data_IF_001940603362
#
_entry.id   IF_001940603362
#
_cell.length_a   1.000
_cell.length_b   1.000
_cell.length_c   1.000
_cell.angle_alpha   90.00
_cell.angle_beta   90.00
_cell.angle_gamma   90.00
#
_symmetry.space_group_name_H-M   'P 1'
#
loop_
_entity.id
_entity.type
_entity.pdbx_description
1 polymer ?
#
# COMPACT_ATOMS: atom_id res chain seq x y z
N UNK A 1 11.95 6.95 9.12
CA UNK A 1 10.18 7.02 9.39
C UNK A 1 9.84 5.59 9.63
N UNK A 2 8.47 4.94 10.60
CA UNK A 2 8.56 4.09 10.57
C UNK A 2 7.23 3.17 9.49
N UNK A 3 8.18 2.32 8.26
CA UNK A 3 6.97 2.34 7.40
C UNK A 3 6.22 1.56 7.39
N UNK A 4 6.41 0.31 8.64
CA UNK A 4 5.65 -0.46 9.43
C UNK A 4 5.25 -0.37 10.68
N UNK A 5 3.96 -0.62 11.02
CA UNK A 5 3.62 -0.22 12.50
C UNK A 5 2.68 -1.22 13.37
N UNK A 6 2.44 -1.73 14.56
CA UNK A 6 1.63 -2.20 14.70
C UNK A 6 0.40 -1.30 15.52
N UNK A 7 0.78 -0.34 15.46
CA UNK A 7 -0.19 0.65 15.89
C UNK A 7 -1.77 1.30 15.07
N UNK A 8 -2.57 2.05 15.01
CA UNK A 8 -3.10 3.06 14.02
C UNK A 8 -2.76 3.74 13.37
N UNK A 9 -2.53 3.31 11.42
CA UNK A 9 -2.50 4.87 11.27
C UNK A 9 -3.17 5.74 10.98
N UNK A 10 -2.45 7.06 11.52
CA UNK A 10 -2.88 8.48 12.08
C UNK A 10 -2.77 9.15 10.71
N UNK A 11 -3.98 8.79 9.76
CA UNK A 11 -3.92 9.88 8.25
C UNK A 11 -3.92 11.04 8.53
N UNK A 12 -4.82 11.53 9.61
CA UNK A 12 -4.75 13.26 9.37
C UNK A 12 -3.52 13.32 9.45
N UNK A 13 -2.75 13.31 10.74
CA UNK A 13 -1.36 13.96 10.88
C UNK A 13 -0.46 13.36 9.63
N UNK A 14 -0.23 12.30 9.30
CA UNK A 14 0.14 11.98 8.40
C UNK A 14 0.03 12.65 6.98
N UNK A 15 -0.94 13.36 6.49
CA UNK A 15 -1.27 13.76 5.17
C UNK A 15 -0.84 15.21 5.65
N UNK A 16 -1.26 16.10 7.23
CA UNK A 16 -0.44 17.39 7.18
C UNK A 16 1.08 17.56 7.11
N UNK A 17 1.75 16.33 7.68
CA UNK A 17 2.85 16.06 7.71
C UNK A 17 3.30 16.31 5.44
N UNK A 18 2.53 16.19 4.96
CA UNK A 18 2.62 15.95 3.78
C UNK A 18 2.43 17.33 2.85
N UNK A 19 2.42 18.72 3.01
CA UNK A 19 1.90 19.42 2.24
C UNK A 19 3.55 19.85 2.55
N UNK A 20 3.65 20.55 1.20
CA UNK A 20 5.14 21.08 1.11
C UNK A 20 4.70 22.49 0.47
N UNK A 21 5.37 24.13 0.20
CA UNK A 21 5.74 25.16 0.04
C UNK A 21 5.17 24.87 -1.76
N UNK A 22 6.55 23.95 -2.23
CA UNK A 22 6.04 23.93 -3.54
C UNK A 22 5.89 22.64 -4.34
N UNK A 23 4.60 22.08 -3.56
CA UNK A 23 3.59 21.45 -4.38
C UNK A 23 2.25 21.75 -4.35
N UNK A 24 1.65 22.02 -5.61
CA UNK A 24 0.00 21.94 -6.37
C UNK A 24 -0.79 21.04 -5.56
N UNK A 25 -0.38 20.03 -5.27
CA UNK A 25 -1.57 18.52 -5.32
C UNK A 25 -0.47 17.40 -4.60
N UNK A 26 -1.58 17.00 -3.62
CA UNK A 26 -1.64 15.76 -2.61
C UNK A 26 -2.25 15.27 -3.21
N UNK A 27 -2.03 13.91 -2.99
CA UNK A 27 -3.04 12.46 -3.08
C UNK A 27 -2.53 11.56 -2.19
N UNK A 28 -4.01 11.19 -1.33
CA UNK A 28 -3.52 10.18 -0.55
C UNK A 28 -4.68 9.21 -0.81
N UNK A 29 -3.82 7.90 -1.21
CA UNK A 29 -4.64 6.66 -0.78
C UNK A 29 -4.92 5.84 0.34
N UNK A 30 -5.76 5.20 0.57
CA UNK A 30 -5.98 4.51 1.90
C UNK A 30 -6.41 2.82 1.47
N UNK A 31 -6.10 2.02 1.63
CA UNK A 31 -6.20 0.71 2.05
C UNK A 31 -6.74 0.10 2.97
N UNK A 32 -8.51 -0.04 2.72
CA UNK A 32 -9.63 -0.17 3.92
C UNK A 32 -9.88 -1.80 4.15
N UNK A 33 -10.05 -2.29 5.18
CA UNK A 33 -10.41 -3.53 5.33
C UNK A 33 -12.27 -3.49 5.06
N UNK A 34 -12.31 -3.97 4.05
CA UNK A 34 -13.99 -4.24 3.22
C UNK A 34 -14.64 -5.81 4.18
N UNK A 35 -16.23 -5.31 4.41
CA UNK A 35 -16.61 -6.61 5.21
C UNK A 35 -17.21 -7.59 4.65
N UNK A 36 -16.79 -7.56 3.18
CA UNK A 36 -17.02 -8.99 2.53
C UNK A 36 -15.75 -9.18 1.62
N UNK A 37 -15.34 -10.43 1.01
CA UNK A 37 -14.68 -10.95 0.66
C UNK A 37 -14.75 -12.81 -0.31
N UNK A 38 -15.17 -13.05 -1.63
CA UNK A 38 -15.53 -14.21 -1.91
C UNK A 38 -16.49 -14.04 -1.86
N UNK A 39 -17.92 -13.45 -1.42
CA UNK A 39 -19.11 -14.05 -1.11
C UNK A 39 -19.18 -14.47 0.59
N UNK A 40 -18.22 -14.31 1.08
CA UNK A 40 -17.96 -14.59 2.75
C UNK A 40 -17.80 -13.07 3.70
N UNK A 41 -18.64 -12.79 4.58
CA UNK A 41 -18.45 -12.25 5.71
C UNK A 41 -17.20 -12.04 6.78
N UNK A 42 -16.51 -10.66 6.25
CA UNK A 42 -15.10 -10.41 7.35
C UNK A 42 -15.36 -9.60 8.57
N UNK A 43 -14.69 -10.36 9.37
CA UNK A 43 -14.43 -9.84 10.54
C UNK A 43 -13.26 -8.85 10.57
N UNK A 44 -12.37 -8.78 10.73
CA UNK A 44 -11.03 -8.16 10.56
C UNK A 44 -10.06 -9.44 9.81
N UNK A 45 -9.00 -8.25 9.74
CA UNK A 45 -8.11 -8.66 8.40
C UNK A 45 -7.04 -8.90 9.77
N UNK A 46 -5.85 -9.95 9.73
CA UNK A 46 -4.41 -9.91 10.27
C UNK A 46 -3.19 -9.38 9.61
N UNK A 47 -2.09 -8.76 9.62
CA UNK A 47 -0.83 -8.77 9.08
C UNK A 47 0.18 -8.86 9.52
N UNK A 48 0.54 -9.73 8.78
CA UNK A 48 1.98 -10.25 9.17
C UNK A 48 3.01 -9.55 8.43
N UNK A 49 4.64 -9.48 8.66
CA UNK A 49 5.27 -9.08 7.93
C UNK A 49 6.74 -9.06 8.35
N UNK A 50 7.59 -9.44 7.17
CA UNK A 50 9.21 -9.55 7.42
C UNK A 50 9.49 -8.05 7.80
N UNK A 51 9.03 -7.09 8.99
CA UNK A 51 9.40 -5.94 8.89
C UNK A 51 10.62 -5.14 8.79
N UNK A 52 11.81 -5.89 9.17
CA UNK A 52 13.10 -5.01 8.23
C UNK A 52 13.34 -4.99 7.26
N UNK A 53 12.84 -6.38 6.24
CA UNK A 53 13.08 -6.26 5.00
C UNK A 53 11.80 -5.05 4.58
N UNK A 54 10.16 -5.66 4.69
CA UNK A 54 9.29 -4.62 4.39
C UNK A 54 9.56 -3.58 4.16
N UNK A 55 10.55 -2.63 5.13
CA UNK A 55 10.71 -1.37 5.35
C UNK A 55 11.39 -1.18 4.53
N UNK A 56 12.94 -1.71 4.07
CA UNK A 56 13.87 -1.70 3.15
C UNK A 56 13.42 -1.59 2.11
N UNK A 57 12.74 -2.60 1.28
CA UNK A 57 11.76 -2.46 0.32
C UNK A 57 10.64 -0.87 -0.29
N UNK A 58 9.91 -0.25 1.01
CA UNK A 58 9.09 0.37 0.86
C UNK A 58 9.94 1.91 0.76
N UNK A 59 11.27 1.72 1.55
CA UNK A 59 11.89 2.78 1.07
C UNK A 59 12.59 3.08 -0.16
N UNK A 60 13.00 1.91 -0.46
CA UNK A 60 13.53 1.87 -1.96
C UNK A 60 12.54 2.27 -2.86
N UNK A 61 11.01 1.98 -2.95
CA UNK A 61 10.06 1.90 -3.81
C UNK A 61 9.86 3.50 -3.91
N UNK A 62 9.93 3.97 -2.59
CA UNK A 62 9.42 5.25 -2.10
C UNK A 62 10.67 6.50 -2.65
N UNK A 63 11.92 6.16 -2.74
CA UNK A 63 13.11 6.66 -3.91
C UNK A 63 12.90 7.02 -5.26
N UNK A 64 12.27 5.51 -5.55
CA UNK A 64 12.43 5.50 -7.00
C UNK A 64 11.53 6.18 -7.16
N UNK A 65 10.24 6.34 -6.89
CA UNK A 65 8.69 7.20 -6.93
C UNK A 65 9.46 8.60 -7.22
N UNK A 66 9.53 9.27 -5.79
CA UNK A 66 10.95 10.57 -5.52
C UNK A 66 11.15 11.01 -6.95
N UNK A 67 12.54 10.20 -6.86
CA UNK A 67 13.15 10.63 -8.23
C UNK A 67 12.41 10.37 -9.36
N UNK A 68 11.54 9.36 -9.93
CA UNK A 68 11.10 9.15 -11.19
C UNK A 68 9.95 10.50 -11.51
N UNK A 69 9.23 10.92 -10.52
CA UNK A 69 8.51 11.95 -10.57
C UNK A 69 8.74 13.06 -9.79
N UNK A 70 9.91 13.41 -9.61
CA UNK A 70 10.56 15.11 -8.82
C UNK A 70 9.70 14.93 -7.93
N UNK A 71 9.19 14.17 -6.71
CA UNK A 71 8.24 14.32 -5.47
C UNK A 71 8.50 15.23 -4.65
N UNK A 72 7.91 16.29 -4.33
CA UNK A 72 8.26 16.98 -2.83
C UNK A 72 7.77 15.88 -2.03
N UNK A 73 6.91 15.18 -2.03
CA UNK A 73 6.85 14.41 -0.57
C UNK A 73 6.67 13.03 -1.09
N UNK A 74 6.84 11.76 -1.06
CA UNK A 74 6.60 10.48 -0.27
C UNK A 74 6.38 9.77 0.67
N UNK A 75 5.26 9.10 0.84
CA UNK A 75 5.12 8.19 2.27
C UNK A 75 3.99 6.85 2.14
N UNK A 76 4.64 6.21 2.86
CA UNK A 76 3.57 5.41 2.92
C UNK A 76 3.96 4.23 4.29
N UNK A 77 2.73 3.88 4.67
CA UNK A 77 2.52 3.25 6.18
C UNK A 77 1.68 2.43 5.83
N UNK A 78 2.67 0.95 6.78
CA UNK A 78 1.23 -0.19 6.64
C UNK A 78 1.35 -0.50 7.99
N UNK A 79 0.02 -1.19 8.35
CA UNK A 79 -0.42 -1.49 9.77
C UNK A 79 0.06 -2.99 10.20
N UNK A 80 0.45 -3.64 10.88
CA UNK A 80 0.24 -5.01 10.91
C UNK A 80 -0.17 -5.67 12.06
N UNK A 81 -0.85 -7.05 12.17
CA UNK A 81 -1.29 -7.00 13.42
C UNK A 81 -3.34 -6.93 13.21
N UNK A 82 -3.75 -7.07 13.88
CA UNK A 82 -5.20 -7.61 14.02
C UNK A 82 -6.05 -5.64 13.11
N UNK A 83 -6.52 -5.79 12.01
CA UNK A 83 -7.27 -4.42 11.33
C UNK A 83 -8.85 -4.63 11.07
N UNK A 84 -9.56 -3.97 12.04
CA UNK A 84 -10.80 -3.96 12.00
C UNK A 84 -11.54 -3.40 10.25
N UNK A 85 -13.04 -3.70 10.53
CA UNK A 85 -13.59 -3.52 9.15
C UNK A 85 -13.62 -1.94 9.17
N UNK A 86 -13.81 -1.11 8.02
CA UNK A 86 -13.09 0.59 7.17
C UNK A 86 -12.45 0.86 8.12
N UNK A 87 -10.85 0.01 9.05
CA UNK A 87 -10.05 0.79 9.58
C UNK A 87 -8.65 0.35 7.82
N UNK A 88 -8.13 1.52 7.78
CA UNK A 88 -6.71 1.50 7.19
C UNK A 88 -5.90 0.53 7.48
N UNK A 89 -5.39 -0.34 6.70
CA UNK A 89 -4.23 -1.31 6.33
C UNK A 89 -2.56 -0.79 6.25
N UNK A 90 -3.03 0.61 4.93
CA UNK A 90 -2.07 1.08 4.33
C UNK A 90 -2.25 2.26 3.68
N UNK A 91 -1.62 3.37 3.87
CA UNK A 91 -1.40 4.43 3.51
C UNK A 91 -0.54 4.90 2.54
N UNK A 92 -0.42 5.91 1.56
CA UNK A 92 0.21 6.02 0.35
C UNK A 92 0.19 7.27 0.86
N UNK A 93 0.86 8.55 0.30
CA UNK A 93 0.65 9.62 0.70
C UNK A 93 1.80 10.31 -0.57
N UNK A 94 1.26 11.12 -1.59
CA UNK A 94 2.52 11.63 -2.63
C UNK A 94 2.46 13.19 -2.70
N UNK A 95 2.99 14.40 -3.10
CA UNK A 95 3.12 15.76 -3.32
C UNK A 95 4.25 16.05 -4.21
N UNK A 96 3.48 16.33 -5.31
CA UNK A 96 3.65 17.17 -6.21
C UNK A 96 3.51 18.87 -7.12
N UNK A 97 4.25 19.43 -7.39
CA UNK A 97 4.25 20.72 -8.05
C UNK A 97 2.74 20.51 -8.98
N UNK A 98 1.78 19.36 -9.87
CA UNK A 98 1.28 18.81 -10.56
C UNK A 98 0.37 18.17 -10.15
N UNK A 99 -0.67 18.16 -10.47
CA UNK A 99 -1.74 16.36 -9.90
C UNK A 99 -1.29 15.35 -10.45
N UNK A 100 -0.80 15.36 -12.04
CA UNK A 100 -0.52 14.29 -12.74
C UNK A 100 0.63 13.08 -12.19
N UNK A 101 1.88 13.72 -11.56
CA UNK A 101 2.55 13.08 -11.11
C UNK A 101 2.41 12.72 -10.08
N UNK A 102 1.78 13.19 -8.31
CA UNK A 102 0.78 12.94 -7.50
C UNK A 102 0.24 11.71 -7.74
N UNK A 103 -1.01 11.52 -8.77
CA UNK A 103 -1.64 10.60 -8.94
C UNK A 103 -0.87 9.22 -9.60
N UNK A 104 -0.09 9.70 -10.32
CA UNK A 104 0.69 8.52 -11.40
C UNK A 104 1.77 7.98 -10.24
N UNK A 105 2.24 8.71 -9.24
CA UNK A 105 3.39 8.26 -8.48
C UNK A 105 2.57 7.08 -6.96
N UNK A 106 1.22 7.86 -6.64
CA UNK A 106 0.71 7.03 -5.45
C UNK A 106 -0.01 5.94 -5.83
N UNK A 107 -0.25 5.51 -7.38
CA UNK A 107 -0.41 4.49 -7.88
C UNK A 107 0.90 3.69 -8.55
N UNK A 108 1.82 3.91 -8.64
CA UNK A 108 3.01 2.89 -8.68
C UNK A 108 3.69 2.73 -7.01
N UNK A 109 3.45 3.23 -6.02
CA UNK A 109 3.80 3.13 -4.78
C UNK A 109 3.16 1.87 -4.61
N UNK A 110 1.93 2.23 -4.41
CA UNK A 110 0.82 0.84 -3.50
C UNK A 110 1.06 -0.11 -4.38
N UNK A 111 0.67 -0.16 -5.69
CA UNK A 111 0.83 -1.70 -6.60
C UNK A 111 2.22 -2.69 -6.44
N UNK A 112 3.33 -1.37 -6.47
CA UNK A 112 4.65 -2.35 -5.92
C UNK A 112 5.04 -2.29 -4.33
N UNK A 113 4.24 -1.84 -3.51
CA UNK A 113 4.31 -2.49 -1.95
C UNK A 113 3.45 -3.65 -1.44
N UNK A 114 2.20 -3.48 -2.43
CA UNK A 114 1.66 -4.69 -2.54
C UNK A 114 1.96 -6.20 -3.09
N UNK A 115 2.96 -5.53 -4.09
CA UNK A 115 3.69 -7.08 -4.68
C UNK A 115 5.00 -7.32 -4.14
N UNK A 116 5.82 -6.29 -3.81
CA UNK A 116 7.10 -6.60 -3.85
C UNK A 116 7.48 -6.87 -2.55
N UNK A 117 6.66 -5.50 -0.91
CA UNK A 117 6.89 -5.83 0.31
C UNK A 117 6.32 -7.38 0.81
N UNK A 118 7.23 -7.86 1.60
CA UNK A 118 6.87 -9.12 2.14
C UNK A 118 6.36 -8.74 3.33
N UNK A 119 4.74 -8.98 3.40
CA UNK A 119 3.47 -8.28 3.94
C UNK A 119 2.64 -9.69 3.40
N UNK A 120 1.92 -10.14 4.48
CA UNK A 120 0.97 -11.15 4.28
C UNK A 120 -0.15 -10.89 5.11
N UNK A 121 -1.39 -10.70 4.26
CA UNK A 121 -2.47 -10.64 5.09
C UNK A 121 -3.63 -11.73 5.17
N UNK A 122 -3.95 -12.63 5.79
CA UNK A 122 -5.22 -13.44 7.12
C UNK A 122 -6.17 -12.83 6.94
N UNK A 123 -7.33 -13.55 6.01
CA UNK A 123 -8.49 -13.10 6.43
C UNK A 123 -9.72 -13.63 7.69
N UNK A 124 -10.25 -12.76 8.83
CA UNK A 124 -11.08 -13.81 9.63
C UNK A 124 -12.04 -13.57 9.21
N UNK A 125 -12.86 -14.70 9.39
CA UNK A 125 -14.59 -14.39 8.91
C UNK A 125 -15.42 -14.80 9.92
N UNK A 126 -16.74 -14.43 9.74
CA UNK A 126 -18.08 -14.39 10.97
C UNK A 126 -18.27 -15.64 11.09
N UNK A 127 -18.06 -16.67 10.38
CA UNK A 127 -18.19 -18.14 10.45
C UNK A 127 -17.25 -19.09 11.65
N UNK A 128 -16.24 -18.27 11.97
CA UNK A 128 -14.89 -18.91 12.32
C UNK A 128 -13.94 -19.19 11.43
N UNK A 129 -13.88 -19.44 10.52
CA UNK A 129 -13.01 -19.62 9.50
C UNK A 129 -12.06 -18.68 9.00
N UNK A 130 -10.59 -18.75 8.55
CA UNK A 130 -9.55 -18.26 7.83
C UNK A 130 -8.94 -18.56 7.24
N UNK A 131 -8.69 -17.62 6.06
CA UNK A 131 -8.05 -17.52 4.93
C UNK A 131 -6.56 -16.77 4.80
N UNK A 132 -5.42 -17.27 3.94
CA UNK A 132 -4.71 -16.36 3.57
C UNK A 132 -4.59 -16.08 2.52
N UNK A 133 -4.47 -14.45 1.98
CA UNK A 133 -4.77 -14.23 0.86
C UNK A 133 -3.62 -14.65 0.35
N UNK A 134 -3.57 -15.24 -1.22
CA UNK A 134 -2.62 -15.48 -2.14
C UNK A 134 -1.77 -13.76 -2.43
N UNK A 135 -0.79 -14.43 -3.08
CA UNK A 135 0.33 -13.62 -3.37
C UNK A 135 -0.11 -13.15 -4.63
N UNK A 136 1.10 -11.96 -5.87
CA UNK A 136 0.70 -12.00 -6.97
C UNK A 136 0.04 -13.21 -7.66
N UNK A 137 -0.93 -13.46 -7.80
CA UNK A 137 -1.30 -14.68 -9.70
C UNK A 137 -0.60 -14.67 -10.83
N UNK A 138 -0.07 -13.05 -10.89
CA UNK A 138 0.75 -12.70 -12.01
C UNK A 138 1.20 -13.76 -13.35
N UNK A 139 2.21 -14.66 -12.64
CA UNK A 139 2.56 -15.58 -13.05
C UNK A 139 1.99 -16.47 -14.12
N UNK A 140 0.79 -16.35 -13.86
CA UNK A 140 -0.66 -17.22 -14.62
C UNK A 140 -0.15 -16.47 -16.15
N UNK A 141 -0.09 -15.00 -16.50
CA UNK A 141 -0.72 -14.74 -17.12
C UNK A 141 0.83 -14.05 -17.73
N UNK A 142 1.93 -13.83 -17.26
CA UNK A 142 3.30 -14.07 -17.68
C UNK A 142 3.99 -15.46 -18.02
N UNK A 143 3.44 -15.95 -17.58
CA UNK A 143 4.78 -17.46 -17.92
C UNK A 143 5.43 -18.02 -17.05
N UNK A 144 6.48 -16.61 -16.19
CA UNK A 144 7.54 -16.23 -16.20
C UNK A 144 7.27 -16.00 -14.28
N UNK A 145 7.68 -16.64 -13.25
CA UNK A 145 7.86 -16.66 -11.69
C UNK A 145 8.13 -15.23 -11.19
N UNK A 146 9.16 -14.89 -12.15
CA UNK A 146 9.91 -13.66 -11.77
C UNK A 146 9.94 -12.50 -12.52
N UNK A 147 8.61 -12.35 -13.62
CA UNK A 147 7.84 -11.00 -14.33
C UNK A 147 6.25 -11.10 -13.29
N UNK A 148 6.29 -9.85 -13.13
CA UNK A 148 5.29 -9.04 -12.78
C UNK A 148 4.06 -8.25 -13.75
N UNK A 149 3.04 -8.28 -13.48
CA UNK A 149 2.27 -6.86 -14.54
C UNK A 149 1.75 -6.22 -13.18
N UNK A 150 1.97 -4.65 -13.56
CA UNK A 150 1.87 -3.77 -12.88
C UNK A 150 0.71 -3.18 -13.42
N UNK A 151 -0.39 -2.87 -12.76
CA UNK A 151 -1.33 -2.33 -13.42
C UNK A 151 -1.39 -1.01 -13.63
N UNK A 152 -0.40 -0.26 -13.22
CA UNK A 152 0.33 1.12 -13.95
C UNK A 152 1.03 1.01 -15.60
N UNK A 153 1.27 0.19 -15.74
CA UNK A 153 1.51 -0.08 -17.58
C UNK A 153 0.87 -0.12 -17.85
N UNK A 154 -0.35 -0.32 -17.75
CA UNK A 154 -1.91 -0.37 -18.98
C UNK A 154 -2.26 1.13 -19.50
N UNK A 155 -1.42 2.16 -18.54
CA UNK A 155 -2.38 3.57 -18.71
C UNK A 155 -1.30 4.67 -19.76
N UNK A 156 -0.80 3.94 -20.74
CA UNK A 156 0.14 4.58 -21.58
C UNK A 156 -0.58 4.45 -23.11
#
# INVERSE_FOLDING_TARGET
MDYITNKDLDLVGLLQKAHHPAAGAVVLFSGDVRDNNVGKTVDFLEYEAHTSMASKMIESILIDAKNRWRLNIAVAQHRTGKVGIMEAAVVVITASAHRAEAYAANRYIIDRIKHEAPIWKCEFFTDGTKEWGGNCNCHKDTGDVNKHIYEFEDIL
#
